data_IF_592718899296
#
_entry.id   IF_592718899296
#
_cell.length_a   1.000
_cell.length_b   1.000
_cell.length_c   1.000
_cell.angle_alpha   90.00
_cell.angle_beta   90.00
_cell.angle_gamma   90.00
#
_symmetry.space_group_name_H-M   'P 1'
#
loop_
_entity.id
_entity.type
_entity.pdbx_description
1 polymer ?
#
# COMPACT_ATOMS: atom_id res chain seq x y z
N UNK A 1 -7.62 -2.16 -12.30
CA UNK A 1 -9.33 -1.05 -11.35
C UNK A 1 -8.76 0.55 -12.17
N UNK A 2 -9.85 1.15 -12.66
CA UNK A 2 -9.84 2.33 -13.22
C UNK A 2 -9.86 3.18 -12.12
N UNK A 3 -9.86 4.40 -12.94
CA UNK A 3 -10.50 5.73 -11.92
C UNK A 3 -9.19 6.12 -10.79
N UNK A 4 -8.81 7.39 -9.49
CA UNK A 4 -7.96 7.40 -8.72
C UNK A 4 -8.02 6.48 -7.71
N UNK A 5 -6.93 6.64 -7.38
CA UNK A 5 -6.62 5.55 -5.71
C UNK A 5 -6.39 6.26 -4.73
N UNK A 6 -6.72 6.05 -3.37
CA UNK A 6 -6.33 6.53 -2.26
C UNK A 6 -6.24 5.36 -1.29
N UNK A 7 -5.31 5.48 -0.40
CA UNK A 7 -4.84 4.38 0.32
C UNK A 7 -4.82 4.84 2.04
N UNK A 8 -5.52 3.86 2.70
CA UNK A 8 -5.52 4.34 3.84
C UNK A 8 -4.01 3.54 4.99
N UNK A 9 -3.44 4.75 5.73
CA UNK A 9 -2.08 4.07 6.35
C UNK A 9 -2.53 4.36 7.96
N UNK A 10 -1.69 3.71 8.99
CA UNK A 10 -1.76 4.24 10.18
C UNK A 10 -0.83 3.59 10.49
N UNK A 11 -0.50 3.73 11.99
CA UNK A 11 0.09 3.28 12.90
C UNK A 11 0.55 1.48 13.47
N UNK A 12 -0.58 0.94 12.82
CA UNK A 12 -0.12 -0.28 13.35
C UNK A 12 0.18 -1.21 11.51
N UNK A 13 0.70 -0.51 10.54
CA UNK A 13 1.08 -0.76 9.60
C UNK A 13 1.78 -0.98 9.41
N UNK A 14 2.45 -2.09 9.40
CA UNK A 14 4.40 -2.56 9.67
C UNK A 14 4.55 -3.46 8.44
N UNK A 15 5.86 -3.32 8.18
CA UNK A 15 6.83 -4.77 7.33
C UNK A 15 6.26 -3.80 6.01
N UNK A 16 5.30 -5.32 5.30
CA UNK A 16 4.95 -4.66 4.07
C UNK A 16 3.49 -3.65 4.22
N UNK A 17 3.16 -3.67 5.52
CA UNK A 17 2.23 -2.46 5.29
C UNK A 17 3.43 -1.02 5.28
N UNK A 18 4.39 -1.07 5.69
CA UNK A 18 5.19 0.31 5.71
C UNK A 18 6.04 0.08 3.86
N UNK A 19 6.34 -0.65 3.42
CA UNK A 19 6.74 -1.00 1.96
C UNK A 19 5.59 -0.64 1.07
N UNK A 20 4.52 -0.86 1.25
CA UNK A 20 3.30 -0.70 0.05
C UNK A 20 3.29 0.83 0.25
N UNK A 21 2.56 1.64 1.08
CA UNK A 21 2.70 2.72 0.87
C UNK A 21 4.09 3.78 0.63
N UNK A 22 5.12 2.82 1.19
CA UNK A 22 5.88 4.00 -0.04
C UNK A 22 6.58 3.51 -1.30
N UNK A 23 5.96 2.33 -1.68
CA UNK A 23 5.79 2.50 -3.26
C UNK A 23 4.64 3.07 -4.13
N UNK A 24 3.30 2.67 -3.10
CA UNK A 24 2.72 3.40 -3.85
C UNK A 24 2.67 5.07 -4.00
N UNK A 25 3.48 5.65 -3.05
CA UNK A 25 3.64 7.00 -3.30
C UNK A 25 4.88 7.00 -4.59
N UNK A 26 5.86 6.67 -4.22
CA UNK A 26 7.23 6.33 -5.31
C UNK A 26 6.43 6.08 -6.76
N UNK A 27 5.29 5.71 -6.55
CA UNK A 27 4.91 5.40 -8.24
C UNK A 27 4.37 6.26 -8.68
N UNK A 28 3.28 7.47 -8.10
CA UNK A 28 2.70 8.11 -8.31
C UNK A 28 1.04 7.48 -8.39
N UNK A 29 0.73 6.60 -7.44
CA UNK A 29 -0.72 5.90 -7.76
C UNK A 29 -1.44 6.32 -7.06
N UNK A 30 -1.75 7.69 -5.97
CA UNK A 30 -2.12 8.41 -5.18
C UNK A 30 -1.82 8.69 -4.24
N UNK A 31 -2.75 9.80 -3.84
CA UNK A 31 -2.15 9.86 -1.88
C UNK A 31 -2.55 8.91 -1.31
N UNK A 32 -1.49 9.37 0.01
CA UNK A 32 -1.77 8.54 1.48
C UNK A 32 -2.91 9.46 1.98
N UNK A 33 -3.65 8.69 3.13
CA UNK A 33 -4.59 9.14 3.94
C UNK A 33 -4.49 8.55 5.51
N UNK A 34 -4.80 9.60 6.45
CA UNK A 34 -5.03 8.63 7.67
C UNK A 34 -3.69 9.33 8.66
N UNK A 35 -3.12 8.58 9.06
CA UNK A 35 -1.51 8.63 9.96
C UNK A 35 -0.35 7.85 9.62
N UNK A 36 0.55 8.11 10.39
CA UNK A 36 2.11 7.19 9.79
C UNK A 36 2.49 6.02 9.78
N UNK A 37 2.77 5.32 9.39
CA UNK A 37 3.19 3.99 9.64
C UNK A 37 3.90 3.75 10.20
N UNK A 38 4.24 2.40 11.03
CA UNK A 38 4.98 2.08 11.92
C UNK A 38 6.40 2.12 12.04
N UNK A 39 7.10 2.22 10.35
CA UNK A 39 8.46 2.16 10.19
C UNK A 39 9.32 0.80 10.76
N UNK A 40 8.79 -0.22 10.70
CA UNK A 40 9.39 -1.40 11.06
C UNK A 40 9.27 -2.33 9.67
N UNK A 41 10.41 -1.97 8.93
CA UNK A 41 10.24 -2.77 7.69
C UNK A 41 11.78 -3.92 7.40
N UNK A 42 12.61 -3.10 8.42
CA UNK A 42 14.15 -4.75 8.71
C UNK A 42 13.81 -5.81 8.41
N UNK A 43 14.21 -6.56 7.56
CA UNK A 43 13.96 -7.95 7.18
C UNK A 43 14.60 -9.45 8.22
N UNK A 44 13.83 -10.31 8.69
CA UNK A 44 13.97 -11.31 9.90
C UNK A 44 13.92 -12.69 10.04
N UNK A 45 14.78 -12.55 8.33
CA UNK A 45 14.53 -14.06 7.60
C UNK A 45 15.98 -14.99 8.03
N UNK A 46 16.07 -15.93 8.08
CA UNK A 46 17.26 -16.87 8.03
C UNK A 46 17.90 -17.01 9.36
N UNK A 47 17.07 -17.00 10.74
CA UNK A 47 17.24 -17.13 11.58
C UNK A 47 17.64 -18.35 12.10
N UNK A 48 19.13 -19.18 12.34
CA UNK A 48 19.01 -20.67 12.97
C UNK A 48 18.36 -21.20 14.00
N UNK A 49 17.85 -22.33 14.30
CA UNK A 49 17.56 -22.59 15.64
C UNK A 49 18.37 -22.83 16.42
N UNK A 50 18.43 -22.44 17.89
CA UNK A 50 19.38 -22.41 18.83
C UNK A 50 19.39 -24.40 19.55
N UNK A 51 20.71 -24.13 19.98
CA UNK A 51 20.98 -25.86 20.17
C UNK A 51 20.04 -26.41 21.17
N UNK A 52 18.96 -25.70 22.03
CA UNK A 52 17.86 -26.65 22.56
C UNK A 52 16.77 -26.63 21.69
N UNK A 53 16.42 -26.07 20.63
CA UNK A 53 15.64 -25.87 19.57
C UNK A 53 14.83 -25.02 19.67
N UNK A 54 15.33 -24.02 20.59
CA UNK A 54 14.92 -22.31 20.67
C UNK A 54 14.70 -21.76 19.26
N UNK A 55 14.14 -20.42 19.22
CA UNK A 55 14.35 -19.53 18.16
C UNK A 55 14.28 -18.09 18.97
N UNK A 56 15.30 -17.53 17.86
CA UNK A 56 15.19 -15.66 18.15
C UNK A 56 15.14 -15.08 16.65
N UNK A 57 14.40 -14.02 16.96
CA UNK A 57 14.36 -13.16 15.71
C UNK A 57 15.14 -12.17 15.97
N UNK A 58 15.95 -12.03 14.51
CA UNK A 58 17.07 -10.83 14.36
C UNK A 58 16.98 -10.44 13.02
N UNK A 59 17.12 -9.00 12.87
CA UNK A 59 17.39 -8.29 11.90
C UNK A 59 18.31 -8.64 11.29
N UNK A 60 18.01 -8.74 9.56
CA UNK A 60 19.21 -9.56 8.61
C UNK A 60 19.35 -8.72 7.41
N UNK A 61 18.14 -7.89 6.74
CA UNK A 61 18.20 -6.84 6.26
C UNK A 61 17.30 -5.50 6.01
N UNK A 62 17.95 -4.52 5.07
CA UNK A 62 17.52 -3.10 5.56
C UNK A 62 17.03 -3.21 4.12
N UNK A 63 16.28 -1.91 4.47
CA UNK A 63 15.85 -1.37 2.81
C UNK A 63 16.19 0.03 2.60
N UNK A 64 16.68 0.20 1.30
CA UNK A 64 17.11 1.45 0.88
C UNK A 64 16.43 1.63 -0.48
N UNK A 65 16.46 3.37 -0.72
CA UNK A 65 16.27 3.82 -1.76
C UNK A 65 17.14 3.66 -2.69
N UNK A 66 16.25 4.44 -4.18
CA UNK A 66 16.52 4.47 -5.00
C UNK A 66 18.07 5.14 -5.45
N UNK A 67 18.21 5.96 -4.15
CA UNK A 67 19.15 6.97 -4.38
C UNK A 67 20.27 6.81 -3.25
N UNK A 68 20.14 5.46 -2.98
CA UNK A 68 20.64 4.80 -1.88
C UNK A 68 21.04 5.07 -0.07
N UNK A 69 19.46 5.39 -0.28
CA UNK A 69 19.82 6.48 1.19
C UNK A 69 18.74 5.11 2.37
N UNK A 70 18.68 4.86 3.39
CA UNK A 70 17.86 4.47 4.28
C UNK A 70 16.64 4.82 4.07
N UNK A 71 15.63 4.37 3.80
CA UNK A 71 14.25 4.61 4.11
C UNK A 71 13.20 3.36 4.78
N UNK A 72 11.92 4.19 5.11
CA UNK A 72 11.14 3.59 6.44
C UNK A 72 11.94 3.32 7.48
N UNK A 73 12.54 2.35 7.89
CA UNK A 73 12.78 1.79 8.88
C UNK A 73 12.71 2.88 10.36
N UNK A 74 12.29 2.85 11.13
CA UNK A 74 12.51 4.07 12.34
C UNK A 74 11.62 4.92 12.02
N UNK A 75 11.65 5.32 10.73
CA UNK A 75 10.56 6.82 10.41
C UNK A 75 9.32 6.52 9.91
N UNK A 76 8.76 5.32 9.27
CA UNK A 76 7.66 4.87 8.78
C UNK A 76 7.17 5.92 7.31
N UNK A 77 5.99 5.83 6.97
CA UNK A 77 5.34 6.65 5.61
C UNK A 77 4.52 7.70 5.96
N UNK A 78 5.05 8.74 6.39
CA UNK A 78 3.78 10.20 6.70
C UNK A 78 2.72 9.84 5.73
N UNK A 79 1.43 9.73 5.98
CA UNK A 79 0.40 10.34 4.88
C UNK A 79 0.33 12.05 4.53
N UNK A 80 -0.16 11.93 2.91
CA UNK A 80 -0.28 13.10 2.84
C UNK A 80 -1.24 14.39 2.95
N UNK A 81 -2.67 13.18 3.84
CA UNK A 81 -3.49 13.63 4.37
C UNK A 81 -3.52 13.52 5.74
N UNK A 82 -2.96 14.41 6.79
CA UNK A 82 -3.27 13.64 8.27
C UNK A 82 -4.67 13.66 9.17
N UNK A 83 -4.91 12.24 8.86
CA UNK A 83 -6.62 12.04 10.63
C UNK A 83 -6.29 11.15 10.88
N UNK A 84 -6.89 11.52 12.24
CA UNK A 84 -6.78 10.62 13.15
C UNK A 84 -7.94 9.86 13.53
N UNK A 85 -8.48 8.73 13.78
CA UNK A 85 -9.78 8.36 14.29
C UNK A 85 -9.25 8.00 15.92
N UNK A 86 -10.59 9.58 16.16
CA UNK A 86 -11.16 10.00 17.92
C UNK A 86 -11.43 7.97 18.30
N UNK A 87 -10.75 7.79 19.17
CA UNK A 87 -11.56 6.46 20.38
C UNK A 87 -12.66 6.25 20.37
N UNK A 88 -13.65 7.52 20.39
CA UNK A 88 -14.88 8.32 21.25
C UNK A 88 -15.42 8.01 20.17
N UNK A 89 -15.54 8.29 18.56
CA UNK A 89 -15.93 8.45 17.54
C UNK A 89 -15.95 7.48 16.82
N UNK A 90 -15.15 6.22 16.82
CA UNK A 90 -15.09 4.91 16.30
C UNK A 90 -15.91 3.89 17.25
N UNK A 91 -15.81 4.57 18.39
CA UNK A 91 -17.15 3.62 19.39
C UNK A 91 -18.40 3.88 18.77
N UNK A 92 -18.67 5.37 18.44
CA UNK A 92 -19.57 6.00 17.89
C UNK A 92 -20.42 5.45 16.56
N UNK A 93 -19.48 4.58 15.80
CA UNK A 93 -19.53 4.10 14.75
C UNK A 93 -18.79 4.99 12.91
N UNK A 94 -18.51 5.72 14.16
CA UNK A 94 -17.47 6.78 12.44
C UNK A 94 -16.34 6.16 12.23
N UNK A 95 -15.98 6.12 11.12
CA UNK A 95 -14.72 6.18 10.82
C UNK A 95 -14.14 6.88 9.20
N UNK A 96 -13.74 8.01 10.56
CA UNK A 96 -12.94 9.41 9.69
C UNK A 96 -11.86 9.23 8.86
N UNK A 97 -11.01 8.55 9.15
CA UNK A 97 -9.88 7.41 8.24
C UNK A 97 -10.63 7.50 6.52
N UNK A 98 -11.71 6.74 6.47
CA UNK A 98 -12.23 5.99 5.52
C UNK A 98 -13.10 7.39 5.08
N UNK A 99 -13.64 8.06 5.60
CA UNK A 99 -14.44 8.79 5.04
C UNK A 99 -14.27 9.79 4.22
N UNK A 100 -12.36 10.33 5.12
CA UNK A 100 -11.38 11.12 4.41
C UNK A 100 -11.03 11.08 3.27
N UNK A 101 -10.81 9.17 3.55
CA UNK A 101 -10.27 8.65 1.80
C UNK A 101 -11.07 8.43 0.54
N UNK A 102 -12.45 8.54 0.83
CA UNK A 102 -13.62 8.60 0.19
C UNK A 102 -14.05 9.66 -0.15
N UNK A 103 -13.94 10.76 0.36
CA UNK A 103 -14.13 12.02 -0.15
C UNK A 103 -12.82 12.35 -1.28
N UNK A 104 -11.87 11.90 -0.65
CA UNK A 104 -10.45 12.56 -1.50
C UNK A 104 -10.97 11.85 -2.79
N UNK A 105 -11.23 10.64 -2.69
CA UNK A 105 -11.14 9.62 -4.36
C UNK A 105 -12.50 10.51 -4.78
N UNK A 106 -13.31 10.67 -4.35
CA UNK A 106 -14.25 11.66 -5.28
C UNK A 106 -13.94 12.63 -5.52
N UNK A 107 -13.18 13.76 -4.69
CA UNK A 107 -12.54 15.07 -5.25
C UNK A 107 -11.48 14.77 -6.78
N UNK A 108 -10.93 13.77 -6.54
CA UNK A 108 -9.83 13.16 -7.83
C UNK A 108 -10.59 12.38 -9.01
N UNK A 109 -11.54 12.27 -8.74
CA UNK A 109 -12.51 11.44 -9.80
C UNK A 109 -13.47 12.68 -10.29
N UNK A 110 -13.41 13.83 -9.52
CA UNK A 110 -14.08 15.06 -10.36
C UNK A 110 -13.21 15.80 -11.07
N UNK A 111 -11.63 15.86 -10.41
CA UNK A 111 -11.10 16.74 -11.49
C UNK A 111 -10.28 16.21 -11.98
N UNK A 112 -9.76 14.94 -12.29
CA UNK A 112 -9.10 14.43 -12.87
C UNK A 112 -9.51 13.65 -13.83
N UNK A 113 -11.00 13.11 -13.73
CA UNK A 113 -11.95 12.43 -14.48
C UNK A 113 -11.41 10.72 -14.36
N UNK A 114 -12.22 10.34 -15.79
CA UNK A 114 -11.65 8.17 -15.57
C UNK A 114 -12.33 8.64 -17.78
N UNK A 115 -10.64 8.56 -18.20
CA UNK A 115 -10.87 7.50 -19.26
C UNK A 115 -11.22 6.33 -19.46
N UNK A 116 -12.20 6.09 -19.79
CA UNK A 116 -12.55 4.29 -20.23
C UNK A 116 -12.30 3.80 -21.32
N UNK A 117 -11.21 2.64 -21.12
CA UNK A 117 -10.77 2.34 -22.52
C UNK A 117 -12.12 1.60 -23.06
N UNK A 118 -11.93 1.57 -24.39
CA UNK A 118 -13.00 0.44 -25.05
C UNK A 118 -13.05 -0.82 -24.55
N UNK A 119 -13.72 -1.81 -24.43
CA UNK A 119 -13.37 -3.00 -24.41
C UNK A 119 -12.69 -3.68 -25.71
N UNK A 120 -11.84 -4.33 -25.25
CA UNK A 120 -11.18 -5.03 -26.46
C UNK A 120 -11.89 -6.19 -26.84
N UNK A 121 -11.80 -6.66 -28.58
CA UNK A 121 -12.53 -7.55 -28.27
C UNK A 121 -12.18 -8.80 -27.93
N UNK A 122 -13.23 -10.02 -28.08
CA UNK A 122 -13.11 -11.41 -26.72
C UNK A 122 -11.65 -11.97 -27.36
N UNK A 123 -10.89 -12.59 -27.06
CA UNK A 123 -10.06 -13.09 -27.53
C UNK A 123 -10.29 -15.20 -28.43
N UNK A 124 -10.24 -15.15 -29.16
CA UNK A 124 -10.35 -16.59 -29.89
C UNK A 124 -9.72 -17.59 -29.18
N UNK A 125 -10.54 -17.83 -28.44
CA UNK A 125 -9.72 -19.35 -27.28
C UNK A 125 -9.88 -20.67 -28.17
N UNK A 126 -10.52 -20.70 -29.07
CA UNK A 126 -10.14 -22.02 -30.04
C UNK A 126 -9.54 -22.32 -31.25
N UNK A 127 -8.88 -23.09 -31.54
CA UNK A 127 -8.03 -23.56 -32.89
C UNK A 127 -9.39 -23.75 -33.96
N UNK A 128 -9.30 -23.00 -34.90
CA UNK A 128 -9.88 -22.87 -35.99
C UNK A 128 -9.66 -24.49 -36.59
N UNK A 129 -10.24 -25.55 -37.25
CA UNK A 129 -9.56 -26.32 -37.99
C UNK A 129 -9.31 -25.86 -39.47
N UNK A 130 -8.10 -25.89 -39.84
CA UNK A 130 -7.32 -25.49 -41.27
C UNK A 130 -6.60 -24.75 -41.04
N UNK A 131 -6.95 -23.79 -40.02
CA UNK A 131 -5.93 -22.58 -40.14
C UNK A 131 -4.27 -22.99 -39.94
N UNK A 132 -3.82 -22.57 -40.92
CA UNK A 132 -2.12 -22.52 -40.75
C UNK A 132 -1.42 -21.39 -40.54
N UNK A 133 -0.28 -21.73 -39.43
CA UNK A 133 0.24 -20.52 -39.14
C UNK A 133 0.38 -19.35 -40.05
#
# INVERSE_FOLDING_TARGET
LWGPKVMIINGRAGSGGDLMPYLFRAKGVGPLVGTNTWGRLVGTWDTPPLIDGGSFVAPRGGFYDVNGEWAVEATGVAPDIEVRNNPAEVLAGADPQLEAAVAEALRLLETEGIELMAEPEAPVRYRRPGGGR
#
